data_IF_261603195276
#
_entry.id   IF_261603195276
#
_cell.length_a   1.000
_cell.length_b   1.000
_cell.length_c   1.000
_cell.angle_alpha   90.00
_cell.angle_beta   90.00
_cell.angle_gamma   90.00
#
_symmetry.space_group_name_H-M   'P 1'
#
loop_
_entity.id
_entity.type
_entity.pdbx_description
1 polymer ?
#
# COMPACT_ATOMS: atom_id res chain seq x y z
N UNK A 1 -7.13 -26.15 21.32
CA UNK A 1 -7.85 -25.50 19.93
C UNK A 1 -6.47 -25.02 19.59
N UNK A 2 -5.99 -25.24 18.33
CA UNK A 2 -5.12 -25.03 17.93
C UNK A 2 -5.72 -23.53 16.49
N UNK A 3 -5.45 -22.14 17.30
CA UNK A 3 -5.95 -21.31 16.23
C UNK A 3 -5.20 -21.46 14.84
N UNK A 4 -5.95 -21.59 13.96
CA UNK A 4 -5.47 -21.65 12.20
C UNK A 4 -5.80 -20.12 11.80
N UNK A 5 -4.32 -19.48 12.24
CA UNK A 5 -3.82 -18.26 12.00
C UNK A 5 -3.79 -18.47 10.66
N UNK A 6 -3.88 -17.41 10.18
CA UNK A 6 -4.30 -17.00 8.32
C UNK A 6 -2.58 -18.05 8.02
N UNK A 7 -2.51 -18.67 6.93
CA UNK A 7 -1.18 -19.23 6.52
C UNK A 7 -0.21 -17.80 6.17
N UNK A 8 0.39 -18.21 7.50
CA UNK A 8 1.61 -16.93 7.17
C UNK A 8 1.87 -17.11 5.38
N UNK A 9 2.24 -16.01 5.10
CA UNK A 9 2.82 -15.90 3.70
C UNK A 9 3.97 -16.47 3.81
N UNK A 10 4.27 -17.68 2.33
CA UNK A 10 5.77 -18.13 2.47
C UNK A 10 6.72 -17.12 2.23
N UNK A 11 7.80 -17.65 2.35
CA UNK A 11 9.04 -16.59 1.98
C UNK A 11 8.91 -16.29 0.66
N UNK A 12 8.71 -17.43 0.19
CA UNK A 12 8.97 -17.60 -1.61
C UNK A 12 8.19 -16.28 -1.75
N UNK A 13 6.56 -16.81 -1.45
CA UNK A 13 5.25 -15.44 -1.81
C UNK A 13 5.57 -14.39 -1.54
N UNK A 14 6.17 -14.08 -0.52
CA UNK A 14 6.87 -12.56 -0.09
C UNK A 14 7.84 -11.69 -0.67
N UNK A 15 8.55 -12.47 -0.95
CA UNK A 15 9.88 -12.44 -2.23
C UNK A 15 9.61 -11.95 -3.65
N UNK A 16 8.33 -12.74 -3.73
CA UNK A 16 7.76 -12.81 -5.18
C UNK A 16 6.86 -11.67 -5.27
N UNK A 17 5.82 -11.19 -4.53
CA UNK A 17 5.63 -10.21 -4.18
C UNK A 17 6.47 -8.70 -4.87
N UNK A 18 7.54 -8.91 -3.26
CA UNK A 18 8.48 -7.59 -3.59
C UNK A 18 8.96 -7.66 -4.87
N UNK A 19 9.44 -8.39 -5.32
CA UNK A 19 10.25 -8.63 -6.73
C UNK A 19 8.85 -7.94 -7.78
N UNK A 20 7.72 -8.06 -7.71
CA UNK A 20 6.31 -7.67 -8.61
C UNK A 20 6.26 -6.16 -8.49
N UNK A 21 5.98 -5.58 -7.08
CA UNK A 21 6.41 -4.34 -6.41
C UNK A 21 7.13 -3.55 -7.03
N UNK A 22 8.56 -4.06 -7.05
CA UNK A 22 9.29 -2.93 -7.50
C UNK A 22 9.35 -2.78 -8.83
N UNK A 23 8.94 -3.88 -9.91
CA UNK A 23 8.93 -3.97 -11.04
C UNK A 23 8.18 -2.69 -11.65
N UNK A 24 6.57 -2.95 -11.15
CA UNK A 24 6.04 -1.97 -11.25
C UNK A 24 6.55 -0.46 -10.96
N UNK A 25 6.71 -0.43 -10.09
CA UNK A 25 7.46 0.77 -9.70
C UNK A 25 8.78 1.18 -11.21
N UNK A 26 9.30 0.06 -11.01
CA UNK A 26 10.37 0.70 -12.39
C UNK A 26 9.79 1.03 -13.37
N UNK A 27 8.75 0.30 -13.74
CA UNK A 27 7.99 0.36 -15.11
C UNK A 27 7.23 2.34 -15.14
N UNK A 28 6.85 2.49 -13.76
CA UNK A 28 6.12 3.79 -13.58
C UNK A 28 7.93 5.42 -13.40
N UNK A 29 8.43 4.62 -13.05
CA UNK A 29 9.19 5.71 -12.60
C UNK A 29 10.21 5.66 -14.29
N UNK A 30 10.59 4.81 -14.58
CA UNK A 30 11.45 5.08 -16.01
C UNK A 30 10.52 5.30 -16.96
N UNK A 31 9.82 4.92 -17.29
CA UNK A 31 8.74 5.12 -18.57
C UNK A 31 8.17 6.82 -18.58
N UNK A 32 7.47 6.91 -17.38
CA UNK A 32 6.34 8.55 -17.34
C UNK A 32 7.14 9.64 -16.05
N UNK A 33 8.01 9.03 -15.26
CA UNK A 33 8.55 10.28 -14.49
C UNK A 33 9.85 10.73 -15.07
N UNK A 34 11.15 9.97 -15.61
CA UNK A 34 12.15 10.61 -15.64
C UNK A 34 11.88 11.22 -17.11
N UNK A 35 11.20 10.88 -17.56
CA UNK A 35 11.69 11.81 -19.23
C UNK A 35 10.51 13.17 -19.35
N UNK A 36 9.77 13.31 -18.24
CA UNK A 36 8.84 14.43 -17.89
C UNK A 36 10.01 14.92 -16.49
N UNK A 37 10.75 14.54 -16.05
CA UNK A 37 11.26 15.34 -15.10
C UNK A 37 10.37 15.70 -13.65
N UNK A 38 9.27 14.63 -13.36
CA UNK A 38 8.77 15.14 -12.53
C UNK A 38 9.49 14.16 -11.08
N UNK A 39 9.51 15.31 -10.29
CA UNK A 39 10.42 15.59 -8.89
C UNK A 39 8.80 15.71 -8.04
N UNK A 40 8.43 14.39 -7.78
CA UNK A 40 7.12 14.61 -6.89
C UNK A 40 7.80 14.15 -5.13
N UNK A 41 8.53 14.79 -5.15
CA UNK A 41 9.25 14.45 -3.43
C UNK A 41 10.40 13.84 -3.62
N UNK A 42 10.66 12.89 -2.40
CA UNK A 42 11.57 12.03 -2.41
C UNK A 42 13.34 11.95 -2.54
N UNK A 43 13.74 11.41 -1.68
CA UNK A 43 15.52 11.18 -1.96
C UNK A 43 16.24 12.00 -2.98
N UNK A 44 15.35 11.59 -4.39
CA UNK A 44 15.57 12.19 -6.03
C UNK A 44 15.30 13.92 -5.75
N UNK A 45 14.44 14.24 -5.06
CA UNK A 45 14.28 15.67 -5.48
C UNK A 45 15.01 16.40 -3.90
N UNK A 46 15.13 16.07 -3.37
CA UNK A 46 16.11 16.69 -2.38
C UNK A 46 17.62 16.60 -2.86
N UNK A 47 18.04 15.75 -3.84
CA UNK A 47 18.96 15.27 -4.16
C UNK A 47 19.46 16.13 -5.40
N UNK A 48 18.28 16.30 -6.25
CA UNK A 48 18.42 17.65 -7.41
C UNK A 48 19.03 19.12 -6.75
N UNK A 49 18.14 19.43 -5.92
CA UNK A 49 17.92 20.80 -4.62
C UNK A 49 19.16 21.19 -4.18
N UNK A 50 20.13 19.96 -3.25
CA UNK A 50 21.29 20.06 -2.79
C UNK A 50 22.06 19.96 -4.71
N UNK A 51 21.94 19.57 -5.12
CA UNK A 51 23.30 19.56 -6.18
C UNK A 51 22.84 20.71 -6.88
N UNK A 52 21.77 21.69 -6.94
CA UNK A 52 21.69 22.88 -7.48
C UNK A 52 22.41 24.36 -6.40
N UNK A 53 22.16 24.05 -5.21
CA UNK A 53 22.26 24.95 -4.12
C UNK A 53 24.28 24.82 -4.16
N UNK A 54 23.97 23.74 -4.06
CA UNK A 54 26.40 23.09 -3.46
C UNK A 54 26.67 22.85 -4.86
N UNK A 55 26.71 23.37 -5.63
CA UNK A 55 27.73 23.05 -7.16
C UNK A 55 28.89 22.83 -6.75
N UNK A 56 29.18 21.08 -6.59
CA UNK A 56 30.98 20.91 -6.61
C UNK A 56 30.92 19.80 -7.55
N UNK A 57 32.30 19.58 -8.34
CA UNK A 57 32.80 18.40 -9.10
C UNK A 57 32.45 17.14 -8.61
N UNK A 58 32.80 17.14 -7.01
CA UNK A 58 32.83 16.12 -6.12
C UNK A 58 31.26 15.45 -5.78
N UNK A 59 30.26 16.60 -5.30
CA UNK A 59 29.19 16.35 -5.10
C UNK A 59 28.09 16.49 -5.82
N UNK A 60 27.84 15.42 -7.10
CA UNK A 60 26.58 15.36 -7.97
C UNK A 60 25.43 14.75 -7.16
N UNK A 61 24.38 15.25 -8.04
CA UNK A 61 22.77 15.01 -7.58
C UNK A 61 23.12 13.69 -7.26
N UNK A 62 24.00 13.01 -8.05
CA UNK A 62 23.87 11.36 -7.56
C UNK A 62 24.57 10.83 -6.81
N UNK A 63 25.69 11.89 -6.40
CA UNK A 63 26.51 11.43 -4.89
C UNK A 63 25.68 11.81 -3.28
N UNK A 64 24.70 12.57 -3.67
CA UNK A 64 23.55 12.82 -2.92
C UNK A 64 22.38 11.58 -2.28
N UNK A 65 22.18 11.32 -3.65
CA UNK A 65 21.07 10.11 -3.62
C UNK A 65 21.82 8.96 -3.08
N UNK A 66 23.31 9.03 -3.45
CA UNK A 66 23.39 7.63 -2.83
C UNK A 66 23.62 7.68 -1.29
N UNK A 67 24.41 9.32 -0.23
CA UNK A 67 24.90 9.09 1.24
C UNK A 67 23.22 9.61 1.59
N UNK A 68 22.36 9.58 0.93
CA UNK A 68 20.87 10.18 1.62
C UNK A 68 20.45 8.43 1.45
N UNK A 69 20.24 8.10 0.61
CA UNK A 69 20.11 7.13 0.70
C UNK A 69 20.54 5.62 1.70
N UNK A 70 21.86 6.08 2.11
CA UNK A 70 22.88 4.86 2.55
C UNK A 70 22.33 5.52 4.14
N UNK A 71 22.16 6.96 4.90
CA UNK A 71 21.90 7.56 5.40
C UNK A 71 20.19 6.76 6.40
N UNK A 72 19.71 7.04 5.36
CA UNK A 72 17.88 6.57 5.58
C UNK A 72 18.21 5.32 5.53
N UNK A 73 18.32 4.10 5.16
CA UNK A 73 18.24 2.82 5.55
C UNK A 73 19.12 2.43 6.92
N UNK A 74 19.86 2.76 6.88
CA UNK A 74 20.75 2.71 8.24
C UNK A 74 19.91 3.34 9.65
N UNK A 75 18.90 4.58 9.37
CA UNK A 75 17.90 4.91 10.57
C UNK A 75 16.98 4.07 10.16
N UNK A 76 16.38 3.68 9.19
CA UNK A 76 15.43 2.09 8.74
C UNK A 76 16.05 0.92 9.61
N UNK A 77 17.18 0.24 9.44
CA UNK A 77 17.39 -0.47 10.47
C UNK A 77 17.48 -0.52 11.95
N UNK A 78 17.67 0.82 12.72
CA UNK A 78 17.48 1.06 13.60
C UNK A 78 16.10 1.30 14.06
N UNK A 79 15.34 1.67 13.28
CA UNK A 79 13.93 2.20 13.67
C UNK A 79 12.78 0.67 13.63
N UNK A 80 13.09 0.37 12.24
CA UNK A 80 11.99 -0.43 11.53
C UNK A 80 12.75 -1.95 12.28
N UNK A 81 13.91 -1.86 12.16
CA UNK A 81 14.42 -3.22 12.36
C UNK A 81 15.02 -4.34 11.02
N UNK A 82 15.68 -5.47 11.54
CA UNK A 82 16.71 -6.05 10.46
C UNK A 82 15.93 -6.67 9.42
N UNK A 83 14.17 -7.40 9.74
CA UNK A 83 13.52 -8.11 8.76
C UNK A 83 13.03 -6.38 7.76
N UNK A 84 13.09 -5.72 7.86
CA UNK A 84 12.60 -4.38 7.05
C UNK A 84 13.81 -4.01 6.32
N UNK A 85 14.72 -3.77 7.07
CA UNK A 85 16.32 -3.29 6.19
C UNK A 85 16.11 -4.23 5.19
N UNK A 86 16.53 -5.18 4.82
CA UNK A 86 16.96 -6.72 3.93
C UNK A 86 15.90 -6.49 3.05
N UNK A 87 14.75 -6.80 3.46
CA UNK A 87 13.63 -6.57 2.44
C UNK A 87 14.00 -5.23 1.25
N UNK A 88 13.84 -3.81 2.09
CA UNK A 88 14.24 -2.70 1.92
C UNK A 88 15.60 -2.41 0.57
N UNK A 89 16.27 -3.05 1.20
CA UNK A 89 17.89 -3.43 0.37
C UNK A 89 17.38 -4.54 -0.61
N UNK A 90 16.93 -5.03 -0.62
CA UNK A 90 16.31 -5.99 -1.60
C UNK A 90 15.28 -5.35 -2.90
N UNK A 91 14.51 -4.91 -2.46
CA UNK A 91 13.55 -3.92 -3.51
C UNK A 91 14.65 -3.00 -4.14
N UNK A 92 15.34 -2.02 -3.03
CA UNK A 92 15.81 -0.63 -3.97
C UNK A 92 17.18 -1.37 -4.84
N UNK A 93 18.17 -2.56 -5.02
CA UNK A 93 18.44 -3.22 -5.67
C UNK A 93 18.08 -3.15 -6.67
N UNK A 94 16.83 -4.31 -6.82
CA UNK A 94 16.40 -4.53 -8.05
C UNK A 94 15.58 -3.66 -8.71
N UNK A 95 15.15 -2.58 -8.25
CA UNK A 95 14.42 -1.05 -8.94
C UNK A 95 15.34 -0.75 -9.30
N UNK A 96 16.71 0.13 -8.66
CA UNK A 96 17.88 0.07 -9.46
C UNK A 96 18.20 -0.84 -10.58
N UNK A 97 18.21 -2.02 -10.52
CA UNK A 97 19.03 -2.92 -11.61
C UNK A 97 17.57 -2.64 -12.79
N UNK A 98 16.30 -2.55 -12.56
CA UNK A 98 15.16 -2.92 -12.96
C UNK A 98 15.11 -1.38 -14.00
N UNK A 99 15.71 -0.36 -13.63
CA UNK A 99 15.71 0.89 -13.87
C UNK A 99 17.26 0.99 -14.90
N UNK A 100 18.40 -0.06 -14.67
CA UNK A 100 19.23 0.48 -15.24
C UNK A 100 18.99 -0.39 -16.64
N UNK A 101 18.53 -1.52 -16.74
CA UNK A 101 18.11 -2.16 -17.65
C UNK A 101 17.08 -1.97 -18.79
N UNK A 102 16.28 -0.81 -18.08
CA UNK A 102 14.89 -0.65 -19.36
C UNK A 102 15.92 0.66 -19.73
N UNK A 103 16.73 1.50 -18.87
CA UNK A 103 17.26 2.55 -19.78
C UNK A 103 18.61 1.93 -20.64
N UNK A 104 19.02 0.80 -20.48
CA UNK A 104 20.11 -0.11 -21.73
C UNK A 104 19.38 -0.15 -22.66
N UNK A 105 18.24 -0.87 -22.66
CA UNK A 105 17.30 -1.59 -23.91
C UNK A 105 16.26 -0.68 -24.35
N UNK A 106 15.87 0.22 -23.90
CA UNK A 106 15.08 1.40 -24.50
C UNK A 106 15.29 2.60 -24.05
N UNK A 107 16.45 3.38 -24.17
CA UNK A 107 16.71 4.38 -23.95
C UNK A 107 15.68 5.66 -24.58
N UNK A 108 15.14 6.18 -24.04
CA UNK A 108 13.85 7.22 -23.90
C UNK A 108 14.46 8.71 -23.63
N UNK A 109 14.56 9.66 -24.95
CA UNK A 109 15.04 10.70 -25.22
C UNK A 109 13.62 11.49 -24.76
N UNK A 110 12.25 11.41 -24.72
CA UNK A 110 11.23 12.09 -24.93
C UNK A 110 9.90 11.58 -24.57
N UNK A 111 9.24 12.46 -23.26
CA UNK A 111 8.20 11.60 -23.14
C UNK A 111 7.36 10.65 -24.15
N UNK A 112 6.38 9.44 -23.57
CA UNK A 112 5.75 8.82 -24.43
C UNK A 112 4.79 9.58 -25.06
N UNK A 113 4.06 10.68 -24.77
CA UNK A 113 2.73 11.43 -25.24
C UNK A 113 3.56 12.63 -24.63
N UNK A 114 2.49 13.72 -25.70
CA UNK A 114 2.81 15.03 -25.23
C UNK A 114 1.41 15.60 -24.67
N UNK A 115 0.87 14.94 -23.48
CA UNK A 115 -0.16 15.00 -22.68
C UNK A 115 0.80 14.82 -21.14
N UNK A 116 1.76 15.87 -20.54
CA UNK A 116 2.03 16.01 -19.23
C UNK A 116 1.28 15.16 -17.99
N UNK A 117 0.23 15.87 -18.29
CA UNK A 117 -1.10 15.43 -17.19
C UNK A 117 -1.57 14.39 -17.43
N UNK A 118 -1.82 13.42 -18.59
CA UNK A 118 -1.84 12.07 -18.85
C UNK A 118 -0.14 11.10 -18.05
N UNK A 119 0.62 11.17 -18.60
CA UNK A 119 1.58 10.92 -17.79
C UNK A 119 2.45 11.13 -16.55
N UNK A 120 1.71 12.48 -16.00
CA UNK A 120 2.03 12.41 -14.50
C UNK A 120 1.22 11.51 -13.67
N UNK A 121 -0.43 10.62 -14.50
CA UNK A 121 -1.05 9.91 -13.51
C UNK A 121 -0.36 8.70 -13.62
N UNK A 122 0.07 8.17 -14.73
CA UNK A 122 1.23 6.82 -14.90
C UNK A 122 2.15 6.91 -14.08
N UNK A 123 2.83 8.01 -13.96
CA UNK A 123 4.10 8.15 -13.28
C UNK A 123 3.99 7.86 -11.56
N UNK A 124 2.58 8.56 -11.12
CA UNK A 124 2.38 8.11 -9.49
C UNK A 124 1.26 6.82 -9.89
N UNK A 125 0.24 6.60 -10.62
CA UNK A 125 -0.22 5.45 -10.48
C UNK A 125 0.24 4.09 -10.14
N UNK A 126 1.22 3.84 -10.79
CA UNK A 126 2.41 2.74 -11.26
C UNK A 126 3.42 2.77 -10.05
N UNK A 127 3.97 3.61 -9.51
CA UNK A 127 4.89 3.54 -8.12
C UNK A 127 3.70 3.31 -6.98
N UNK A 128 2.64 4.11 -6.56
CA UNK A 128 1.97 4.03 -6.10
C UNK A 128 1.02 2.74 -5.52
N UNK A 129 1.04 1.67 -6.42
CA UNK A 129 0.80 0.16 -6.23
C UNK A 129 1.73 -0.40 -6.13
N UNK A 130 3.19 -0.11 -6.54
CA UNK A 130 4.20 -1.30 -6.24
C UNK A 130 4.55 -0.64 -4.83
N UNK A 131 4.71 0.89 -4.27
CA UNK A 131 5.38 0.82 -2.84
C UNK A 131 3.98 0.19 -1.51
N UNK A 132 2.74 0.56 -2.66
CA UNK A 132 1.73 0.03 -1.44
C UNK A 132 1.84 -1.64 -0.88
N UNK A 133 2.40 -2.30 -2.29
CA UNK A 133 2.24 -3.78 -2.05
C UNK A 133 3.50 -3.82 -1.20
N UNK A 134 4.93 -3.26 -1.44
CA UNK A 134 6.19 -3.06 -0.47
C UNK A 134 5.53 -2.63 0.93
N UNK A 135 5.43 -1.84 1.04
CA UNK A 135 4.51 -1.63 2.83
C UNK A 135 3.71 -2.18 3.32
N UNK A 136 3.09 -2.92 2.49
CA UNK A 136 2.23 -4.14 3.48
C UNK A 136 2.73 -5.19 3.70
N UNK A 137 3.85 -5.53 3.21
CA UNK A 137 4.74 -6.86 2.96
C UNK A 137 6.18 -6.04 4.27
N UNK A 138 5.73 -4.69 4.50
CA UNK A 138 7.17 -4.26 5.72
C UNK A 138 8.02 -3.94 5.14
N UNK A 139 8.22 -3.59 4.00
CA UNK A 139 9.38 -3.08 2.72
C UNK A 139 9.21 -1.56 2.41
N UNK A 140 10.04 -1.56 1.77
CA UNK A 140 10.14 -0.07 1.19
C UNK A 140 11.23 -0.09 -0.44
N UNK A 141 10.58 1.00 -1.29
CA UNK A 141 12.21 1.22 -2.41
C UNK A 141 13.23 1.67 -1.75
N UNK A 142 13.10 2.86 -0.42
CA UNK A 142 14.05 3.49 -0.04
C UNK A 142 13.56 4.72 -0.20
N UNK A 143 14.59 5.70 0.27
CA UNK A 143 14.58 6.96 0.20
C UNK A 143 13.71 7.36 1.72
N UNK A 144 13.12 8.76 0.94
CA UNK A 144 11.60 9.44 2.20
C UNK A 144 10.65 8.24 2.71
N UNK A 145 10.28 7.32 1.69
CA UNK A 145 9.24 5.90 2.40
C UNK A 145 10.06 5.58 3.17
N UNK A 146 11.53 5.42 3.76
CA UNK A 146 11.37 5.07 5.34
C UNK A 146 11.05 5.94 6.08
N UNK A 147 10.93 6.93 6.05
CA UNK A 147 11.00 8.30 6.90
C UNK A 147 9.59 8.50 6.88
N UNK A 148 8.55 8.04 5.77
CA UNK A 148 7.21 7.95 5.84
C UNK A 148 6.79 6.41 6.69
N UNK A 149 7.55 5.68 6.49
CA UNK A 149 7.24 4.84 7.49
C UNK A 149 7.50 4.08 9.16
N UNK A 150 8.62 5.21 9.34
CA UNK A 150 8.67 5.65 10.73
C UNK A 150 7.88 6.21 11.37
N UNK A 151 7.22 7.64 10.91
CA UNK A 151 6.78 8.53 10.88
C UNK A 151 5.13 7.43 11.01
N UNK A 152 4.28 6.85 10.35
CA UNK A 152 4.02 5.94 10.88
C UNK A 152 3.70 4.93 11.57
N UNK A 153 4.93 4.61 12.18
CA UNK A 153 5.10 3.75 13.24
C UNK A 153 5.04 4.30 14.48
N UNK A 154 5.02 5.33 14.59
CA UNK A 154 5.19 6.07 16.05
C UNK A 154 4.11 7.19 16.02
N UNK A 155 3.16 7.54 14.93
CA UNK A 155 2.11 8.29 14.90
C UNK A 155 0.66 7.32 14.30
N UNK A 156 -0.02 8.06 14.93
CA UNK A 156 -1.70 6.65 14.09
C UNK A 156 -2.00 8.03 12.69
N UNK A 157 -0.78 7.74 11.89
CA UNK A 157 -0.83 8.14 10.55
C UNK A 157 -1.07 7.57 9.42
N UNK A 158 -2.04 7.20 8.60
CA UNK A 158 -2.13 6.82 7.57
C UNK A 158 -0.95 6.89 6.53
N UNK A 159 -0.46 5.81 5.74
CA UNK A 159 0.98 5.85 5.30
C UNK A 159 0.80 6.58 4.12
N UNK A 160 0.00 7.47 3.46
CA UNK A 160 -0.24 8.46 1.98
C UNK A 160 0.27 9.54 3.08
N UNK A 161 -0.52 10.08 4.14
CA UNK A 161 -0.30 11.37 5.32
C UNK A 161 1.30 11.37 5.28
N UNK A 162 1.57 10.28 5.70
CA UNK A 162 3.16 10.27 6.39
C UNK A 162 3.89 10.65 5.24
N UNK A 163 3.87 9.85 3.65
CA UNK A 163 4.26 10.37 2.41
C UNK A 163 4.05 11.78 2.20
N UNK A 164 3.05 12.07 2.59
CA UNK A 164 2.79 13.83 2.18
C UNK A 164 3.68 15.02 3.38
N UNK A 165 3.54 14.41 4.46
CA UNK A 165 4.42 15.04 5.27
C UNK A 165 5.87 15.03 4.78
N UNK A 166 6.27 13.60 4.79
CA UNK A 166 7.62 13.63 4.39
C UNK A 166 8.42 14.20 3.79
N UNK A 167 7.60 14.07 2.48
CA UNK A 167 7.65 14.60 0.75
C UNK A 167 7.19 16.41 0.49
N UNK A 168 6.55 16.52 1.87
CA UNK A 168 5.86 18.27 1.39
C UNK A 168 6.98 19.17 1.28
N UNK A 169 7.59 19.34 2.32
CA UNK A 169 8.86 20.54 2.29
C UNK A 169 9.69 20.27 1.08
N UNK A 170 10.06 18.96 0.95
CA UNK A 170 10.92 19.18 -0.60
C UNK A 170 10.25 19.39 -1.65
N UNK A 171 9.33 19.27 -2.08
CA UNK A 171 7.97 19.46 -2.85
C UNK A 171 7.65 20.88 -3.25
N UNK A 172 7.81 21.22 -2.03
CA UNK A 172 7.62 23.30 -1.49
C UNK A 172 8.77 24.03 -2.57
N UNK A 173 10.27 23.10 -1.98
CA UNK A 173 11.49 23.52 -2.12
C UNK A 173 11.72 23.67 -4.07
N UNK A 174 11.09 21.92 -4.15
CA UNK A 174 10.98 22.30 -5.68
C UNK A 174 10.22 23.45 -6.58
N UNK A 175 9.27 23.60 -6.34
CA UNK A 175 8.62 24.87 -6.66
C UNK A 175 9.19 25.63 -7.17
N UNK A 176 9.91 26.80 -6.26
CA UNK A 176 11.09 27.63 -5.81
C UNK A 176 12.44 27.18 -7.03
N UNK A 177 13.03 25.92 -7.01
CA UNK A 177 13.86 25.75 -7.91
C UNK A 177 13.49 25.40 -8.91
N UNK A 178 12.36 24.68 -9.94
CA UNK A 178 12.44 24.30 -11.00
C UNK A 178 11.14 25.30 -11.74
N UNK A 179 10.55 26.11 -11.01
CA UNK A 179 9.91 27.01 -11.40
C UNK A 179 8.04 26.50 -10.82
N UNK A 180 7.40 27.59 -12.07
CA UNK A 180 5.80 27.07 -11.30
C UNK A 180 4.96 25.95 -12.24
N UNK A 181 5.02 25.77 -12.98
CA UNK A 181 4.65 24.79 -13.62
C UNK A 181 4.86 23.25 -12.95
N UNK A 182 6.39 23.23 -13.10
CA UNK A 182 7.45 21.91 -12.52
C UNK A 182 6.57 21.94 -11.39
N UNK A 183 6.50 22.66 -10.26
CA UNK A 183 6.31 22.45 -9.01
C UNK A 183 4.85 22.18 -8.68
N UNK A 184 4.07 22.48 -9.99
CA UNK A 184 2.50 22.53 -9.75
C UNK A 184 2.35 20.57 -9.63
N UNK A 185 3.06 20.37 -11.07
CA UNK A 185 2.85 19.27 -11.41
C UNK A 185 3.47 18.15 -10.29
N UNK A 186 4.27 18.62 -9.45
CA UNK A 186 4.70 18.17 -8.26
C UNK A 186 3.80 17.39 -6.89
N UNK A 187 3.54 19.15 -6.89
CA UNK A 187 2.31 19.01 -5.77
C UNK A 187 0.99 18.30 -6.03
N UNK A 188 1.01 18.18 -7.06
CA UNK A 188 -0.34 17.40 -8.09
C UNK A 188 0.12 16.19 -7.54
N UNK A 189 1.26 15.47 -8.24
CA UNK A 189 1.56 14.00 -8.08
C UNK A 189 1.98 13.73 -6.44
N UNK A 190 2.38 14.78 -5.80
CA UNK A 190 2.41 14.04 -4.07
C UNK A 190 1.34 14.02 -3.69
N UNK A 191 0.03 14.93 -3.90
CA UNK A 191 -1.23 14.80 -3.44
C UNK A 191 -1.96 13.20 -3.76
N UNK A 192 -1.84 13.05 -5.42
CA UNK A 192 -2.49 11.87 -6.02
C UNK A 192 -1.61 10.72 -5.12
N UNK A 193 -0.12 10.55 -5.60
CA UNK A 193 0.32 9.56 -4.57
C UNK A 193 -0.01 9.27 -3.43
N UNK A 194 -0.02 10.16 -2.29
CA UNK A 194 -0.53 10.41 -0.59
C UNK A 194 -1.97 9.05 -0.99
N UNK A 195 -2.70 10.15 -1.48
CA UNK A 195 -4.19 9.39 -1.82
C UNK A 195 -4.39 8.00 -2.59
N UNK A 196 -3.45 7.71 -3.28
CA UNK A 196 -3.38 6.42 -4.30
C UNK A 196 -3.42 5.26 -2.99
N UNK A 197 -2.01 6.10 -2.30
CA UNK A 197 -0.82 4.76 -1.32
C UNK A 197 -2.12 3.92 -0.57
N UNK A 198 -2.95 4.88 0.04
CA UNK A 198 -3.83 4.72 1.81
C UNK A 198 -5.33 3.71 0.46
N UNK A 199 -5.70 4.48 -0.45
CA UNK A 199 -6.47 3.71 -0.95
C UNK A 199 -6.11 1.90 -1.68
N UNK A 200 -4.62 1.78 -2.11
CA UNK A 200 -4.10 0.73 -2.02
C UNK A 200 -4.17 0.17 -0.88
N UNK A 201 -3.63 0.54 -0.13
CA UNK A 201 -3.13 0.08 1.21
C UNK A 201 -4.69 -0.68 2.40
N UNK A 202 -5.54 0.13 2.35
CA UNK A 202 -6.78 -0.39 2.70
C UNK A 202 -7.77 -1.21 2.26
N UNK A 203 -7.65 -1.22 0.82
CA UNK A 203 -7.79 -2.19 -0.04
C UNK A 203 -7.48 -3.79 0.53
N UNK A 204 -5.93 -3.68 1.15
CA UNK A 204 -5.36 -5.10 1.41
C UNK A 204 -5.67 -5.01 2.51
N UNK A 205 -6.19 -4.68 3.46
CA UNK A 205 -6.46 -4.65 4.75
C UNK A 205 -8.02 -4.44 4.51
N UNK A 206 -8.78 -4.09 4.36
CA UNK A 206 -10.23 -4.16 4.10
C UNK A 206 -11.18 -6.17 4.63
N UNK A 207 -11.49 -5.91 5.68
CA UNK A 207 -12.13 -6.93 5.98
C UNK A 207 -13.73 -7.18 6.02
N UNK A 208 -14.61 -8.20 5.57
CA UNK A 208 -16.32 -7.64 5.00
C UNK A 208 -16.92 -8.65 6.74
N UNK A 209 -17.51 -7.23 6.84
CA UNK A 209 -18.47 -8.00 8.59
C UNK A 209 -19.80 -8.09 8.12
N UNK A 210 -20.00 -9.46 8.37
CA UNK A 210 -21.21 -9.99 7.86
C UNK A 210 -22.31 -9.94 9.08
N UNK A 211 -23.77 -9.09 8.98
CA UNK A 211 -25.20 -9.53 9.88
C UNK A 211 -25.90 -10.45 8.62
N UNK A 212 -25.95 -11.36 9.28
CA UNK A 212 -26.68 -12.10 8.71
C UNK A 212 -28.12 -12.74 9.56
N UNK A 213 -29.15 -12.46 8.82
CA UNK A 213 -30.55 -12.61 9.38
C UNK A 213 -31.31 -13.94 9.03
N UNK A 214 -31.69 -15.27 9.79
CA UNK A 214 -32.22 -16.18 9.36
C UNK A 214 -32.93 -16.64 10.34
N UNK A 215 -33.91 -18.37 9.89
CA UNK A 215 -34.33 -18.44 10.90
C UNK A 215 -33.83 -20.19 11.31
N UNK A 216 -32.74 -20.22 10.06
CA UNK A 216 -32.28 -21.61 10.39
C UNK A 216 -30.39 -21.45 10.27
N UNK A 217 -30.35 -21.00 11.61
CA UNK A 217 -28.36 -20.33 11.72
C UNK A 217 -27.69 -21.75 11.72
N UNK A 218 -28.11 -22.91 12.16
CA UNK A 218 -26.99 -24.13 12.66
C UNK A 218 -25.96 -24.21 11.56
N UNK A 219 -26.37 -24.65 10.04
CA UNK A 219 -25.50 -24.97 9.07
C UNK A 219 -24.63 -24.03 8.51
N UNK A 220 -25.12 -22.45 8.93
CA UNK A 220 -24.43 -20.94 8.57
C UNK A 220 -23.51 -21.57 10.04
N UNK A 221 -23.58 -21.21 10.68
CA UNK A 221 -22.56 -21.45 12.09
C UNK A 221 -22.01 -22.52 12.10
N UNK A 222 -22.09 -23.50 11.82
CA UNK A 222 -21.12 -25.35 11.07
C UNK A 222 -20.10 -24.53 10.00
N UNK A 223 -20.83 -23.78 9.16
CA UNK A 223 -19.62 -23.19 7.89
C UNK A 223 -19.12 -22.65 8.50
N UNK A 224 -19.37 -21.48 9.06
CA UNK A 224 -17.98 -20.43 9.97
C UNK A 224 -17.21 -20.96 10.57
N UNK A 225 -17.64 -21.77 11.51
CA UNK A 225 -16.97 -22.27 12.90
C UNK A 225 -16.14 -23.64 12.16
N UNK A 226 -16.40 -24.40 11.02
CA UNK A 226 -15.57 -25.58 10.84
C UNK A 226 -15.17 -25.05 9.62
N UNK A 227 -15.49 -24.75 8.11
CA UNK A 227 -15.03 -24.67 7.31
C UNK A 227 -14.16 -23.69 7.25
N UNK A 228 -14.73 -22.58 7.75
CA UNK A 228 -14.03 -20.73 7.56
C UNK A 228 -13.14 -20.93 8.66
N UNK A 229 -12.87 -21.68 9.86
CA UNK A 229 -12.45 -21.45 11.27
C UNK A 229 -12.55 -20.30 11.51
N UNK A 230 -13.56 -19.50 11.53
CA UNK A 230 -13.76 -18.41 12.17
C UNK A 230 -15.06 -18.09 13.29
N UNK A 231 -15.12 -17.24 14.27
CA UNK A 231 -15.98 -16.79 15.33
C UNK A 231 -16.88 -16.33 14.63
N UNK A 232 -18.34 -16.50 15.38
CA UNK A 232 -19.39 -16.02 15.15
C UNK A 232 -19.89 -15.78 16.30
N UNK A 233 -20.80 -14.32 16.43
CA UNK A 233 -22.36 -14.20 17.26
C UNK A 233 -23.09 -14.04 17.61
N UNK A 234 -24.12 -14.70 17.62
CA UNK A 234 -25.43 -14.89 17.78
C UNK A 234 -25.87 -14.26 18.73
N UNK A 235 -27.14 -13.78 18.07
CA UNK A 235 -28.14 -12.77 18.60
C UNK A 235 -29.51 -13.17 18.06
N UNK A 236 -30.42 -13.43 19.47
CA UNK A 236 -32.38 -13.16 19.07
C UNK A 236 -32.97 -12.20 18.58
N UNK A 237 -33.46 -11.94 17.26
CA UNK A 237 -34.03 -10.98 16.65
C UNK A 237 -35.34 -11.30 16.44
N UNK A 238 -36.27 -10.11 16.18
CA UNK A 238 -37.72 -10.45 16.08
C UNK A 238 -37.81 -9.58 15.02
N UNK A 239 -38.86 -10.46 13.37
CA UNK A 239 -39.11 -9.56 13.07
C UNK A 239 -40.50 -8.38 13.15
N UNK A 240 -40.19 -7.49 12.73
CA UNK A 240 -41.05 -6.48 13.00
C UNK A 240 -42.89 -6.48 12.59
N UNK A 241 -42.33 -7.26 11.21
CA UNK A 241 -43.83 -7.42 10.34
C UNK A 241 -44.52 -8.58 11.25
N UNK A 242 -44.25 -9.86 11.29
CA UNK A 242 -44.80 -11.38 11.92
C UNK A 242 -43.91 -11.10 12.92
N UNK A 243 -43.90 -10.82 14.01
CA UNK A 243 -42.80 -11.05 15.23
C UNK A 243 -42.50 -12.14 15.44
N UNK A 244 -41.59 -12.89 13.81
CA UNK A 244 -41.15 -14.55 14.09
C UNK A 244 -39.80 -14.14 14.66
N UNK A 245 -39.27 -15.05 15.27
CA UNK A 245 -38.31 -15.15 16.15
C UNK A 245 -37.03 -15.64 15.14
N UNK A 246 -36.24 -14.66 15.00
CA UNK A 246 -35.05 -14.90 13.73
C UNK A 246 -33.73 -14.56 14.69
N UNK A 247 -32.32 -15.42 14.28
CA UNK A 247 -31.10 -15.47 14.96
C UNK A 247 -30.44 -14.46 13.90
N UNK A 248 -29.49 -13.85 14.51
CA UNK A 248 -28.46 -12.49 13.81
C UNK A 248 -27.39 -12.88 13.77
N UNK A 249 -26.55 -13.32 12.88
CA UNK A 249 -25.29 -14.32 12.97
C UNK A 249 -24.09 -13.07 12.25
N UNK A 250 -23.10 -12.68 13.26
CA UNK A 250 -22.56 -11.54 13.01
C UNK A 250 -21.06 -12.14 13.04
N UNK A 251 -20.82 -12.26 11.96
CA UNK A 251 -19.08 -12.43 11.51
C UNK A 251 -18.26 -11.57 11.13
N UNK A 252 -16.91 -11.84 10.78
CA UNK A 252 -15.96 -10.86 10.52
C UNK A 252 -15.06 -12.23 9.06
N UNK A 253 -14.75 -11.81 7.97
CA UNK A 253 -14.49 -12.39 7.08
C UNK A 253 -13.32 -11.49 5.83
N UNK A 254 -12.16 -12.43 6.19
CA UNK A 254 -11.41 -12.33 4.50
C UNK A 254 -12.62 -12.05 3.52
N UNK A 255 -11.81 -11.55 2.49
CA UNK A 255 -12.90 -11.41 0.93
C UNK A 255 -13.13 -13.05 0.38
N UNK A 256 -11.84 -13.37 0.71
CA UNK A 256 -12.24 -14.52 -0.05
C UNK A 256 -12.94 -15.71 0.76
N UNK A 257 -12.99 -15.90 2.51
CA UNK A 257 -14.33 -16.02 2.90
C UNK A 257 -15.38 -15.99 2.55
N UNK A 258 -15.41 -14.52 2.69
CA UNK A 258 -16.38 -13.62 2.26
C UNK A 258 -17.47 -14.44 0.62
N UNK A 259 -16.78 -14.34 -0.12
CA UNK A 259 -17.43 -15.22 -1.26
C UNK A 259 -18.23 -16.40 -1.04
N UNK A 260 -16.76 -17.24 -0.08
CA UNK A 260 -17.18 -18.35 0.00
C UNK A 260 -18.61 -18.66 0.90
N UNK A 261 -18.71 -17.83 2.10
CA UNK A 261 -19.79 -17.52 2.74
C UNK A 261 -21.41 -17.48 1.96
N UNK A 262 -21.10 -15.71 1.12
CA UNK A 262 -22.02 -15.75 0.41
C UNK A 262 -22.78 -16.75 -0.21
N UNK A 263 -21.63 -18.11 -1.16
CA UNK A 263 -21.81 -18.73 -2.20
C UNK A 263 -22.74 -19.81 -1.23
N UNK A 264 -22.14 -20.05 -0.06
CA UNK A 264 -23.07 -21.15 0.55
C UNK A 264 -24.21 -21.06 1.04
N UNK A 265 -24.73 -19.51 1.96
CA UNK A 265 -25.81 -19.09 2.23
C UNK A 265 -27.10 -18.55 0.97
N UNK A 266 -26.27 -18.41 0.12
CA UNK A 266 -27.35 -18.17 -1.36
C UNK A 266 -27.94 -19.42 -1.78
N UNK A 267 -27.00 -20.61 -1.62
CA UNK A 267 -27.70 -22.04 -2.22
C UNK A 267 -28.44 -22.71 -0.88
N UNK A 268 -28.27 -22.77 0.60
CA UNK A 268 -28.56 -23.54 1.53
C UNK A 268 -29.46 -22.63 2.03
N UNK A 269 -29.12 -21.19 2.33
CA UNK A 269 -30.80 -20.58 2.92
C UNK A 269 -31.00 -19.31 2.02
N UNK A 270 -31.65 -19.33 1.09
CA UNK A 270 -31.89 -18.21 0.06
C UNK A 270 -33.00 -17.12 0.39
N UNK A 271 -33.83 -17.31 1.52
CA UNK A 271 -34.45 -16.22 2.30
C UNK A 271 -33.87 -15.59 3.63
N UNK A 272 -32.43 -16.11 3.67
CA UNK A 272 -31.09 -15.36 4.88
C UNK A 272 -31.85 -13.88 3.87
N UNK A 273 -31.45 -12.76 5.02
CA UNK A 273 -31.17 -11.44 4.65
C UNK A 273 -29.48 -11.57 5.23
N UNK A 274 -28.72 -10.91 4.18
CA UNK A 274 -27.05 -10.10 4.41
C UNK A 274 -27.23 -8.74 4.35
N UNK A 275 -26.37 -8.03 5.62
CA UNK A 275 -25.88 -6.98 5.30
C UNK A 275 -24.20 -6.98 5.49
N UNK A 276 -23.54 -6.93 4.28
CA UNK A 276 -22.29 -6.81 4.03
C UNK A 276 -21.62 -5.44 4.30
N UNK A 277 -20.78 -5.26 5.19
CA UNK A 277 -20.21 -3.78 5.78
C UNK A 277 -18.29 -4.12 5.33
N UNK A 278 -18.16 -3.64 4.37
CA UNK A 278 -16.44 -2.84 4.65
C UNK A 278 -16.43 -2.48 6.07
N UNK A 279 -15.23 -3.18 6.82
CA UNK A 279 -14.19 -2.55 7.43
C UNK A 279 -12.76 -3.00 7.64
N UNK A 280 -12.12 -1.26 7.55
CA UNK A 280 -10.58 -1.44 7.76
C UNK A 280 -10.37 -1.65 8.91
N UNK A 281 -11.25 -1.63 10.11
CA UNK A 281 -10.03 -1.39 11.64
C UNK A 281 -10.81 -2.15 12.24
N UNK A 282 -10.94 -3.54 12.71
CA UNK A 282 -11.25 -4.80 13.66
C UNK A 282 -9.95 -4.48 14.23
N UNK A 283 -10.69 -4.36 15.84
CA UNK A 283 -9.55 -4.60 17.45
C UNK A 283 -10.39 -5.87 17.94
N UNK A 284 -9.88 -7.22 17.71
CA UNK A 284 -9.89 -8.67 18.59
C UNK A 284 -9.27 -9.49 18.55
N UNK A 285 -9.13 -10.63 19.35
CA UNK A 285 -8.42 -11.89 19.23
C UNK A 285 -8.32 -12.73 18.15
N UNK A 286 -7.59 -12.63 16.78
CA UNK A 286 -7.46 -13.68 15.59
C UNK A 286 -7.60 -12.14 14.34
N UNK A 287 -7.68 -11.05 14.97
CA UNK A 287 -7.66 -9.60 13.90
C UNK A 287 -6.44 -8.52 14.02
N UNK A 288 -5.90 -8.65 15.26
CA UNK A 288 -4.99 -8.33 15.78
C UNK A 288 -3.67 -8.28 14.29
N UNK A 289 -3.73 -6.81 13.41
CA UNK A 289 -2.52 -6.88 12.63
C UNK A 289 -1.13 -6.99 13.69
N UNK A 290 -0.52 -7.67 13.14
CA UNK A 290 1.11 -7.87 13.98
C UNK A 290 1.70 -6.99 13.24
#
# INVERSE_FOLDING_TARGET
MKTTAAKPISTLERYLLLTVGSLIMAVGIYFFKFPNNFSTGGVSGLSLILGRMLPSEILTPSTFVLIINTALLIIGFIFLGRNFAFSTVYCSMLLSLAVNVMERFYPMAQPLTNQPLLELCFAVLLPAFGSAILFNLNASSGGTDIVAMIVRKYTSMNIGMALMVADALITVAGLFCFGIQAGLFCILGLLMKSVLVDYVMDSFRTKKCFQIITTNPDPIVEFITVNLHRGATLEDVYGAFHHERKTMIITVLTRAQALALRRFIHTNDPHAFMVITASTEIVGKGFLAS
#
